data_IF_479890789722
#
_entry.id   IF_479890789722
#
_cell.length_a   1.000
_cell.length_b   1.000
_cell.length_c   1.000
_cell.angle_alpha   90.00
_cell.angle_beta   90.00
_cell.angle_gamma   90.00
#
_symmetry.space_group_name_H-M   'P 1'
#
loop_
_entity.id
_entity.type
_entity.pdbx_description
1 polymer ?
#
# COMPACT_ATOMS: atom_id res chain seq x y z
N UNK A 1 -6.64 -7.77 -2.22
CA UNK A 1 -6.95 -5.82 -1.70
C UNK A 1 -7.84 -5.09 -2.04
N UNK A 2 -8.93 -4.92 -1.74
CA UNK A 2 -9.58 -3.70 -2.35
C UNK A 2 -10.14 -2.51 -1.37
N UNK A 3 -9.92 -1.46 -1.24
CA UNK A 3 -10.36 -0.47 -0.49
C UNK A 3 -9.68 -0.21 0.76
N UNK A 4 -8.43 -1.01 0.96
CA UNK A 4 -8.00 -0.54 2.54
C UNK A 4 -7.31 0.09 2.91
N UNK A 5 -6.83 0.70 4.13
CA UNK A 5 -6.26 1.17 4.78
C UNK A 5 -5.13 1.07 5.39
N UNK A 6 -4.21 0.56 5.52
CA UNK A 6 -2.83 0.09 6.32
C UNK A 6 -1.78 0.54 6.47
N UNK A 7 -1.82 0.88 8.17
CA UNK A 7 -0.90 1.63 8.11
C UNK A 7 -0.31 2.25 9.84
N UNK A 8 0.65 2.13 10.27
CA UNK A 8 1.35 2.24 11.97
C UNK A 8 1.49 1.28 12.13
N UNK A 9 2.18 0.64 11.44
CA UNK A 9 3.17 -0.79 11.84
C UNK A 9 4.52 -1.33 11.02
N UNK A 10 4.74 -2.34 11.14
CA UNK A 10 6.15 -3.08 10.96
C UNK A 10 6.24 -3.18 9.17
N UNK A 11 5.96 -4.00 8.59
CA UNK A 11 5.90 -4.03 7.22
C UNK A 11 4.71 -4.54 6.83
N UNK A 12 4.25 -4.13 5.14
CA UNK A 12 2.78 -3.43 5.46
C UNK A 12 1.96 -4.95 4.23
N UNK A 13 2.92 -5.06 3.41
CA UNK A 13 2.35 -6.60 2.93
C UNK A 13 3.26 -7.12 2.06
N UNK A 14 4.03 -8.39 2.78
CA UNK A 14 5.23 -8.92 2.10
C UNK A 14 4.14 -10.30 1.25
N UNK A 15 4.88 -10.24 -0.20
CA UNK A 15 3.85 -11.62 -0.62
C UNK A 15 4.99 -12.23 -1.47
N UNK A 16 5.31 -13.37 -1.09
CA UNK A 16 6.40 -14.06 -1.71
C UNK A 16 5.89 -15.37 -2.63
N UNK A 17 4.48 -15.80 -2.78
CA UNK A 17 4.26 -16.94 -2.89
C UNK A 17 3.80 -16.39 -4.50
N UNK A 18 4.02 -17.36 -5.52
CA UNK A 18 4.01 -17.18 -7.01
C UNK A 18 1.73 -17.32 -6.77
N UNK A 19 1.56 -16.10 -6.58
CA UNK A 19 -0.11 -15.99 -6.42
C UNK A 19 -0.72 -14.57 -7.40
N UNK A 20 -1.77 -14.55 -8.12
CA UNK A 20 -2.26 -13.61 -8.58
C UNK A 20 -2.97 -12.80 -8.10
N UNK A 21 -2.14 -12.21 -6.72
CA UNK A 21 -3.21 -10.79 -6.00
C UNK A 21 -3.45 -9.63 -6.56
N UNK A 22 -4.42 -9.36 -6.55
CA UNK A 22 -4.95 -7.89 -6.91
C UNK A 22 -4.75 -6.78 -5.87
N UNK A 23 -4.57 -5.81 -5.65
CA UNK A 23 -4.34 -5.02 -5.08
C UNK A 23 -4.74 -3.66 -5.62
N UNK A 24 -6.15 -3.26 -4.84
CA UNK A 24 -6.81 -1.77 -5.75
C UNK A 24 -7.16 -1.11 -4.94
N UNK A 25 -7.24 0.47 -5.28
CA UNK A 25 -7.62 1.50 -4.26
C UNK A 25 -7.36 1.43 -2.73
N UNK A 26 -6.34 0.63 -2.30
CA UNK A 26 -5.72 0.73 -1.07
C UNK A 26 -4.89 1.85 -0.68
N UNK A 27 -4.52 2.21 0.25
CA UNK A 27 -4.03 3.05 1.12
C UNK A 27 -2.75 2.23 2.34
N UNK A 28 -1.63 2.73 1.80
CA UNK A 28 -0.37 2.34 3.12
C UNK A 28 0.90 3.21 2.86
N UNK A 29 0.56 3.23 4.90
CA UNK A 29 1.42 4.77 5.00
C UNK A 29 2.19 4.02 6.14
N UNK A 30 2.94 4.86 6.62
CA UNK A 30 4.21 5.10 8.05
C UNK A 30 4.02 3.96 8.36
N UNK A 31 4.50 2.69 8.02
CA UNK A 31 4.91 1.70 8.09
C UNK A 31 6.57 0.81 8.00
N UNK A 32 6.64 0.81 9.35
CA UNK A 32 8.71 0.50 9.20
C UNK A 32 8.93 0.40 10.47
N UNK A 33 10.36 -0.61 10.41
CA UNK A 33 10.76 -0.66 11.96
C UNK A 33 12.20 -0.46 12.19
N UNK A 34 13.11 0.20 12.98
CA UNK A 34 13.85 0.08 13.18
C UNK A 34 14.65 -1.28 13.73
N UNK A 35 15.54 -2.19 12.31
CA UNK A 35 16.80 -3.12 12.61
C UNK A 35 17.84 -2.54 13.34
N UNK A 36 18.62 -3.42 13.85
CA UNK A 36 20.03 -3.16 14.40
C UNK A 36 20.91 -2.87 13.46
N UNK A 37 20.69 -2.36 11.64
CA UNK A 37 21.48 -2.33 10.77
C UNK A 37 20.97 -0.23 10.29
N UNK A 38 19.57 -0.80 10.03
CA UNK A 38 19.03 0.42 9.20
C UNK A 38 17.52 -0.20 9.02
N UNK A 39 16.66 1.29 9.07
CA UNK A 39 15.15 1.30 8.82
C UNK A 39 15.05 0.60 8.16
N UNK A 40 13.61 -0.46 8.33
CA UNK A 40 13.54 -1.48 7.17
C UNK A 40 11.75 -1.26 7.12
N UNK A 41 11.06 -1.97 5.91
CA UNK A 41 9.70 -1.90 6.09
C UNK A 41 9.77 -1.19 4.64
N UNK A 42 9.82 -2.05 3.72
CA UNK A 42 8.74 -1.50 1.99
C UNK A 42 7.48 -1.67 2.36
N UNK A 43 7.17 -0.92 1.85
CA UNK A 43 5.13 -0.13 1.62
C UNK A 43 4.67 -1.64 0.81
N UNK A 44 5.06 -1.96 0.14
CA UNK A 44 4.63 -3.25 -0.44
C UNK A 44 6.03 -3.98 -0.75
N UNK A 45 5.90 -5.08 -0.73
CA UNK A 45 7.26 -6.32 -1.32
C UNK A 45 6.83 -7.39 -1.75
N UNK A 46 6.88 -7.68 -3.09
CA UNK A 46 6.27 -8.08 -4.41
C UNK A 46 7.74 -9.65 -4.80
N UNK A 47 7.11 -10.80 -4.75
CA UNK A 47 8.36 -11.59 -5.18
C UNK A 47 7.12 -12.73 -6.28
N UNK A 48 7.68 -12.96 -7.68
CA UNK A 48 6.38 -13.23 -8.13
C UNK A 48 7.60 -13.91 -9.33
N UNK A 49 7.76 -15.65 -9.46
CA UNK A 49 8.81 -16.33 -10.13
C UNK A 49 7.95 -16.39 -11.97
N UNK A 50 9.36 -16.06 -12.82
CA UNK A 50 8.78 -16.51 -14.15
C UNK A 50 8.02 -18.15 -14.54
N UNK A 51 6.87 -17.77 -15.00
CA UNK A 51 5.77 -18.36 -15.31
C UNK A 51 5.06 -18.31 -14.33
N UNK A 52 4.78 -17.26 -13.34
CA UNK A 52 3.99 -17.81 -12.22
C UNK A 52 2.93 -16.63 -12.88
N UNK A 53 1.47 -16.59 -12.24
CA UNK A 53 0.20 -15.86 -12.49
C UNK A 53 0.71 -14.06 -12.33
N UNK A 54 -0.09 -13.25 -13.53
CA UNK A 54 0.17 -11.86 -12.94
C UNK A 54 -0.64 -11.29 -11.53
N UNK A 55 0.42 -10.43 -11.40
CA UNK A 55 0.24 -9.84 -10.18
C UNK A 55 -0.68 -7.88 -10.26
N UNK A 56 -1.28 -7.73 -9.63
CA UNK A 56 -1.85 -6.61 -10.05
C UNK A 56 -1.93 -5.48 -9.07
N UNK A 57 -1.40 -4.42 -8.89
CA UNK A 57 -1.47 -3.10 -8.49
C UNK A 57 -1.87 -2.18 -8.71
N UNK A 58 -3.10 -1.30 -8.80
CA UNK A 58 -3.96 -0.59 -9.38
C UNK A 58 -4.51 0.44 -8.93
N UNK A 59 -4.06 1.87 -8.70
CA UNK A 59 -5.22 3.17 -8.27
C UNK A 59 -4.76 2.84 -6.21
N UNK A 60 -3.53 2.43 -5.88
CA UNK A 60 -2.95 2.62 -4.76
C UNK A 60 -2.22 3.71 -4.08
N UNK A 61 -2.32 4.61 -3.28
CA UNK A 61 -1.51 5.65 -2.68
C UNK A 61 -0.49 5.01 -1.45
N UNK A 62 0.94 4.78 -1.60
CA UNK A 62 1.66 4.29 -1.00
C UNK A 62 2.78 5.24 0.13
N UNK A 63 2.90 5.51 0.40
CA UNK A 63 3.71 6.91 0.90
C UNK A 63 4.68 6.39 2.36
N UNK A 64 5.62 7.43 3.12
CA UNK A 64 5.77 7.55 4.23
C UNK A 64 6.36 6.37 4.75
N UNK A 65 6.94 5.08 4.13
CA UNK A 65 7.63 3.89 4.40
C UNK A 65 8.47 4.34 5.19
N UNK A 66 9.63 3.68 5.90
CA UNK A 66 11.03 3.48 6.43
C UNK A 66 11.53 2.99 5.51
N UNK A 67 11.54 2.10 4.21
CA UNK A 67 12.22 2.19 2.93
C UNK A 67 11.56 2.15 1.76
N UNK A 68 11.58 1.18 0.74
CA UNK A 68 10.94 1.40 -0.65
C UNK A 68 9.34 1.83 -0.27
N UNK A 69 9.10 2.55 -1.34
CA UNK A 69 7.27 2.23 -1.71
C UNK A 69 6.88 0.80 -2.21
N UNK A 70 7.59 0.64 -3.17
CA UNK A 70 6.91 -0.73 -3.60
C UNK A 70 8.86 -1.06 -4.31
N UNK A 71 8.79 -2.75 -3.59
CA UNK A 71 9.69 -3.23 -3.94
C UNK A 71 9.19 -5.00 -4.90
N UNK A 72 9.61 -5.20 -5.75
CA UNK A 72 9.55 -5.82 -6.93
C UNK A 72 11.19 -6.33 -6.55
N UNK A 73 11.24 -7.96 -5.54
CA UNK A 73 12.39 -8.29 -5.68
C UNK A 73 12.40 -9.72 -5.21
N UNK A 74 13.26 -10.43 -5.73
CA UNK A 74 13.80 -11.88 -5.45
C UNK A 74 15.07 -12.17 -5.63
N UNK A 75 16.19 -13.49 -4.79
CA UNK A 75 16.63 -14.03 -5.62
C UNK A 75 16.98 -14.94 -6.94
N UNK A 76 15.76 -14.82 -7.55
CA UNK A 76 15.68 -15.81 -8.73
C UNK A 76 14.94 -14.44 -9.45
N UNK A 77 14.23 -14.52 -11.06
CA UNK A 77 13.36 -14.54 -11.85
C UNK A 77 12.50 -13.62 -11.56
N UNK A 78 11.79 -12.17 -11.81
CA UNK A 78 10.80 -11.39 -11.08
C UNK A 78 10.10 -11.51 -12.31
N UNK A 79 9.08 -11.61 -12.39
CA UNK A 79 7.87 -11.59 -14.17
C UNK A 79 6.74 -11.19 -13.63
N UNK A 80 6.09 -11.04 -14.29
CA UNK A 80 4.12 -10.85 -14.73
C UNK A 80 3.74 -9.57 -13.19
N UNK A 81 4.13 -8.38 -13.46
CA UNK A 81 3.38 -7.74 -12.55
C UNK A 81 3.02 -6.42 -12.46
N UNK A 82 1.95 -5.81 -12.59
CA UNK A 82 1.46 -4.87 -13.25
C UNK A 82 1.14 -4.16 -12.20
N UNK A 83 2.32 -2.73 -12.63
CA UNK A 83 1.66 -1.72 -11.34
C UNK A 83 0.75 -0.73 -11.99
N UNK A 84 0.20 0.12 -12.06
CA UNK A 84 -1.13 0.97 -12.71
C UNK A 84 -1.84 2.26 -12.09
N UNK A 85 -1.52 3.36 -11.68
CA UNK A 85 -2.16 4.60 -11.47
C UNK A 85 -1.98 4.57 -9.80
N UNK A 86 -0.87 4.32 -9.76
CA UNK A 86 -0.45 4.43 -8.12
C UNK A 86 0.29 5.63 -8.08
N UNK A 87 -0.08 6.24 -6.89
CA UNK A 87 0.72 7.26 -6.00
C UNK A 87 1.94 7.08 -4.98
N UNK A 88 3.24 7.10 -4.94
CA UNK A 88 4.11 6.49 -4.65
C UNK A 88 5.46 7.78 -3.62
N UNK A 89 5.04 8.18 -2.71
CA UNK A 89 5.83 9.45 -2.14
C UNK A 89 6.11 9.20 -0.86
N UNK A 90 7.20 9.74 -0.78
CA UNK A 90 8.20 10.68 0.79
C UNK A 90 8.36 8.86 1.15
N UNK A 91 8.44 7.53 -0.15
CA UNK A 91 9.42 6.86 0.95
C UNK A 91 10.49 6.63 1.63
N UNK A 92 11.10 5.80 2.77
CA UNK A 92 11.94 5.95 3.25
C UNK A 92 12.38 7.10 4.49
N UNK A 93 11.30 8.38 4.74
CA UNK A 93 11.36 9.64 5.30
C UNK A 93 10.95 9.05 6.80
N UNK A 94 10.53 7.91 7.22
CA UNK A 94 9.95 7.26 8.46
C UNK A 94 11.31 6.59 9.05
N UNK A 95 11.98 6.16 8.49
CA UNK A 95 13.34 5.47 8.84
C UNK A 95 14.73 6.47 8.68
N UNK A 96 15.61 6.06 7.67
CA UNK A 96 17.00 6.77 7.67
C UNK A 96 17.57 8.14 6.81
N UNK A 97 16.04 7.95 5.92
CA UNK A 97 16.17 8.97 4.82
C UNK A 97 15.33 8.44 3.56
N UNK A 98 15.21 9.53 2.26
CA UNK A 98 14.31 9.63 1.33
C UNK A 98 14.91 8.16 0.92
N UNK A 99 13.93 7.00 0.19
CA UNK A 99 14.45 6.07 -0.65
C UNK A 99 13.50 5.70 -1.81
N UNK A 100 13.64 4.95 -2.84
CA UNK A 100 13.00 4.69 -3.86
C UNK A 100 11.48 4.74 -3.67
N UNK A 101 10.82 4.75 -4.57
CA UNK A 101 9.19 4.77 -4.53
C UNK A 101 9.00 3.74 -5.35
N UNK A 102 10.03 3.24 -5.80
CA UNK A 102 9.26 2.33 -7.04
C UNK A 102 11.17 1.78 -7.24
N UNK A 103 11.03 0.22 -6.90
CA UNK A 103 12.11 -0.40 -7.16
C UNK A 103 11.74 -1.76 -7.56
N UNK A 104 12.26 -1.78 -9.28
CA UNK A 104 12.07 -3.42 -9.57
C UNK A 104 13.23 -3.84 -10.03
N UNK A 105 13.82 -4.59 -9.09
CA UNK A 105 15.28 -5.06 -9.40
C UNK A 105 16.18 -4.77 -8.46
N UNK A 106 17.24 -5.51 -8.31
CA UNK A 106 18.59 -5.12 -7.37
C UNK A 106 18.51 -6.75 -6.85
N UNK A 107 20.37 -6.41 -7.89
CA UNK A 107 20.67 -8.00 -7.90
C UNK A 107 20.94 -8.80 -8.78
N UNK A 108 21.26 -9.97 -9.05
CA UNK A 108 21.79 -10.74 -10.36
C UNK A 108 20.74 -11.15 -11.39
N UNK A 109 19.48 -10.90 -11.13
CA UNK A 109 18.40 -11.57 -11.71
C UNK A 109 17.45 -11.14 -12.98
N UNK A 110 17.16 -11.88 -13.81
CA UNK A 110 16.38 -10.94 -14.88
C UNK A 110 14.81 -11.00 -14.23
N UNK A 111 14.22 -10.11 -14.94
CA UNK A 111 13.14 -9.88 -14.90
C UNK A 111 12.27 -9.19 -16.13
N UNK A 112 10.81 -9.74 -16.15
CA UNK A 112 10.19 -10.28 -17.26
C UNK A 112 9.03 -10.04 -17.34
N UNK A 113 8.17 -9.47 -18.56
CA UNK A 113 6.90 -8.62 -18.65
C UNK A 113 6.48 -7.85 -17.14
N UNK A 114 7.19 -7.31 -16.64
CA UNK A 114 6.90 -5.88 -16.11
C UNK A 114 6.41 -4.65 -16.37
N UNK A 115 4.75 -4.39 -15.89
CA UNK A 115 4.29 -3.58 -16.73
C UNK A 115 4.29 -2.14 -15.28
N UNK A 116 3.92 -0.94 -16.14
CA UNK A 116 4.17 0.34 -14.93
C UNK A 116 3.79 1.17 -15.57
N UNK A 117 2.42 1.82 -15.32
CA UNK A 117 1.49 2.65 -16.27
C UNK A 117 1.23 3.92 -15.28
N UNK A 118 1.13 4.80 -15.91
CA UNK A 118 -0.14 6.06 -15.55
C UNK A 118 0.56 6.56 -13.81
N UNK A 119 1.73 5.88 -13.13
CA UNK A 119 1.76 6.20 -11.84
C UNK A 119 2.39 7.59 -11.60
N UNK A 120 2.03 7.66 -10.30
CA UNK A 120 2.64 9.15 -9.85
C UNK A 120 3.81 8.81 -8.82
N UNK A 121 5.12 8.99 -9.06
CA UNK A 121 6.45 8.67 -8.01
C UNK A 121 7.07 9.79 -7.88
N UNK A 122 6.99 10.60 -6.74
CA UNK A 122 7.57 11.88 -6.08
C UNK A 122 8.59 12.22 -4.89
N UNK A 123 9.81 12.09 -4.94
CA UNK A 123 10.60 12.54 -3.56
C UNK A 123 11.06 13.58 -4.09
N UNK A 124 10.83 14.10 -2.57
CA UNK A 124 11.67 15.40 -2.54
C UNK A 124 12.91 15.92 -1.93
N UNK A 125 13.12 17.37 -1.95
CA UNK A 125 14.33 17.79 -2.04
C UNK A 125 14.71 16.79 -0.35
N UNK A 126 16.03 16.46 0.20
CA UNK A 126 15.78 16.03 1.40
C UNK A 126 17.75 15.76 1.71
N UNK A 127 17.83 15.20 3.09
CA UNK A 127 18.58 14.56 3.68
C UNK A 127 18.81 13.51 3.30
N UNK A 128 19.76 13.27 2.24
CA UNK A 128 20.27 11.63 1.17
C UNK A 128 20.99 10.79 1.74
N UNK A 129 20.18 9.53 1.67
CA UNK A 129 21.01 8.57 2.42
C UNK A 129 21.33 7.34 1.42
N UNK A 130 21.36 7.66 -0.02
CA UNK A 130 21.60 7.18 -0.95
C UNK A 130 20.70 6.26 -1.72
N UNK A 131 20.63 5.85 -2.94
CA UNK A 131 19.48 5.24 -3.95
C UNK A 131 18.16 5.88 -3.68
N UNK A 132 18.40 7.56 -3.88
CA UNK A 132 16.60 8.19 -4.32
C UNK A 132 16.43 8.57 -5.59
N UNK A 133 16.11 7.10 -6.32
CA UNK A 133 15.89 7.26 -7.31
C UNK A 133 14.89 5.92 -8.11
N UNK A 134 13.91 6.21 -8.58
CA UNK A 134 13.28 4.77 -9.28
C UNK A 134 13.60 3.72 -9.98
N UNK A 135 14.00 2.59 -9.47
CA UNK A 135 14.95 2.02 -10.17
C UNK A 135 13.96 0.64 -11.09
N UNK A 136 14.37 0.06 -12.21
CA UNK A 136 13.67 -0.18 -13.33
C UNK A 136 15.20 -1.06 -14.10
N UNK A 137 14.62 -2.68 -13.48
CA UNK A 137 15.80 -3.43 -14.09
C UNK A 137 16.51 -3.66 -13.03
N UNK A 138 17.34 -4.68 -13.40
CA UNK A 138 18.72 -5.01 -12.19
C UNK A 138 19.53 -5.57 -12.92
N UNK A 139 20.53 -6.47 -12.22
CA UNK A 139 22.04 -7.10 -14.01
C UNK A 139 21.68 -8.25 -13.97
N UNK A 140 20.34 -8.56 -13.65
CA UNK A 140 20.25 -9.90 -14.85
C UNK A 140 19.57 -9.36 -16.36
N UNK A 141 19.41 -8.31 -16.14
CA UNK A 141 17.94 -7.95 -17.29
C UNK A 141 16.48 -7.67 -17.15
N UNK A 142 15.87 -6.97 -17.64
CA UNK A 142 15.00 -6.82 -17.75
C UNK A 142 14.24 -7.00 -19.06
N UNK A 143 13.47 -7.83 -19.53
CA UNK A 143 12.88 -8.19 -20.88
C UNK A 143 11.36 -7.89 -20.74
N UNK A 144 10.89 -7.05 -21.74
CA UNK A 144 9.82 -6.71 -22.05
C UNK A 144 9.08 -5.54 -20.95
N UNK A 145 10.21 -4.81 -20.51
CA UNK A 145 9.54 -3.71 -19.40
C UNK A 145 8.74 -2.64 -20.35
N UNK A 146 7.50 -2.09 -19.63
CA UNK A 146 6.73 -1.59 -20.26
C UNK A 146 6.66 -0.35 -19.16
N UNK A 147 7.54 1.05 -19.20
CA UNK A 147 7.32 2.19 -18.40
C UNK A 147 6.61 3.20 -19.19
N UNK A 148 5.61 3.27 -18.92
CA UNK A 148 4.67 4.47 -20.27
C UNK A 148 3.90 5.35 -19.24
N UNK A 149 3.81 6.19 -19.59
CA UNK A 149 2.87 7.55 -19.22
C UNK A 149 3.08 7.60 -17.79
N UNK A 150 3.88 7.63 -17.15
CA UNK A 150 4.62 8.06 -15.68
C UNK A 150 4.96 9.14 -15.01
N UNK A 151 4.70 10.20 -13.60
CA UNK A 151 5.12 11.08 -13.39
C UNK A 151 6.37 10.42 -12.47
N UNK A 152 7.88 11.25 -12.90
CA UNK A 152 8.80 10.29 -11.93
C UNK A 152 8.96 11.68 -11.55
N UNK A 153 9.26 12.17 -10.56
CA UNK A 153 9.51 13.56 -9.87
C UNK A 153 10.50 13.20 -9.01
N UNK A 154 11.90 13.62 -9.33
CA UNK A 154 13.21 14.04 -7.94
C UNK A 154 13.63 15.32 -8.14
N UNK A 155 13.07 16.40 -8.08
CA UNK A 155 13.71 17.50 -8.49
C UNK A 155 14.73 17.93 -8.49
N UNK A 156 15.62 18.22 -9.09
CA UNK A 156 17.32 18.15 -8.56
C UNK A 156 18.46 17.03 -8.53
N UNK A 157 17.64 16.04 -8.56
CA UNK A 157 18.16 14.84 -8.21
C UNK A 157 17.85 13.51 -9.79
N UNK A 158 18.31 12.51 -9.52
CA UNK A 158 18.15 11.44 -10.37
C UNK A 158 16.51 10.88 -9.99
N UNK A 159 15.57 10.94 -11.03
CA UNK A 159 14.18 10.45 -11.03
C UNK A 159 14.48 9.21 -11.20
N UNK A 160 14.85 8.91 -11.99
CA UNK A 160 14.57 7.33 -12.75
C UNK A 160 15.99 6.61 -13.06
N UNK A 161 16.14 5.45 -13.01
CA UNK A 161 17.66 4.55 -13.50
C UNK A 161 16.91 3.19 -13.92
N UNK A 162 17.02 3.47 -15.19
CA UNK A 162 16.92 2.02 -16.39
C UNK A 162 17.77 1.16 -16.23
N UNK A 163 18.28 -0.37 -15.98
CA UNK A 163 18.70 -0.76 -16.27
C UNK A 163 18.50 -2.15 -17.47
N UNK A 164 19.52 -2.31 -18.42
CA UNK A 164 19.32 -3.67 -19.40
C UNK A 164 18.12 -4.06 -19.90
N UNK A 165 17.26 -2.40 -20.42
CA UNK A 165 15.78 -2.82 -20.63
C UNK A 165 15.62 -3.10 -22.17
N UNK A 166 16.11 -4.75 -22.74
CA UNK A 166 15.83 -5.26 -23.41
C UNK A 166 14.90 -5.16 -24.23
N UNK A 167 14.27 -4.42 -25.45
CA UNK A 167 12.98 -4.46 -26.24
C UNK A 167 11.71 -4.02 -24.79
N UNK A 168 12.60 -3.15 -24.28
CA UNK A 168 11.40 -2.35 -23.37
C UNK A 168 11.03 -1.28 -23.86
N UNK A 169 10.16 -0.57 -23.81
CA UNK A 169 8.66 0.34 -24.22
C UNK A 169 8.88 1.59 -23.15
N UNK A 170 9.53 2.85 -23.44
CA UNK A 170 9.93 3.60 -21.98
C UNK A 170 9.22 4.74 -23.16
N UNK A 171 8.21 5.57 -22.77
CA UNK A 171 7.60 5.89 -23.92
C UNK A 171 6.18 7.10 -22.45
N UNK A 172 5.83 8.10 -23.18
CA UNK A 172 4.81 8.97 -22.36
C UNK A 172 5.23 9.69 -21.22
N UNK A 173 6.22 9.03 -20.43
CA UNK A 173 6.43 9.54 -19.00
C UNK A 173 7.05 10.78 -18.69
N UNK A 174 6.70 11.31 -17.92
CA UNK A 174 7.02 12.92 -17.87
C UNK A 174 8.43 12.52 -16.23
N UNK A 175 9.26 13.12 -16.55
CA UNK A 175 10.57 13.06 -16.14
C UNK A 175 11.26 13.71 -15.16
N UNK A 176 11.26 14.53 -14.19
CA UNK A 176 11.90 15.95 -13.88
C UNK A 176 12.75 15.53 -12.38
N UNK A 177 14.14 15.40 -12.93
CA UNK A 177 14.98 15.27 -12.65
C UNK A 177 15.94 14.65 -13.84
N UNK A 178 17.04 13.87 -12.97
CA UNK A 178 18.12 13.53 -13.93
C UNK A 178 17.54 11.72 -14.25
N UNK A 179 17.86 11.61 -15.24
CA UNK A 179 17.76 9.66 -15.65
C UNK A 179 19.40 9.21 -16.15
N UNK A 180 18.94 7.78 -15.47
CA UNK A 180 20.18 7.09 -16.14
C UNK A 180 19.98 5.70 -16.92
N UNK A 181 20.87 5.46 -17.66
CA UNK A 181 20.76 4.10 -18.23
C UNK A 181 21.47 3.14 -18.24
N UNK A 182 22.31 2.22 -17.43
CA UNK A 182 22.89 1.53 -17.53
C UNK A 182 23.01 0.36 -18.69
N UNK A 183 23.56 -0.45 -19.05
CA UNK A 183 24.16 -1.62 -19.91
C UNK A 183 25.19 -2.13 -18.62
N UNK A 184 24.53 -3.35 -17.71
CA UNK A 184 25.33 -3.73 -16.87
C UNK A 184 26.60 -4.99 -17.74
N UNK A 185 27.40 -4.58 -17.66
CA UNK A 185 28.45 -5.52 -18.47
C UNK A 185 29.81 -4.12 -18.94
N UNK A 186 29.42 -2.79 -18.99
CA UNK A 186 30.39 -1.81 -18.86
C UNK A 186 30.18 -1.13 -17.35
N UNK A 187 31.37 0.04 -17.27
CA UNK A 187 31.31 1.07 -16.06
C UNK A 187 31.01 2.16 -17.03
N UNK A 188 30.64 2.33 -18.31
CA UNK A 188 29.77 3.33 -18.48
C UNK A 188 27.87 2.99 -18.97
N UNK A 189 27.92 3.84 -17.63
CA UNK A 189 26.40 4.55 -17.18
C UNK A 189 26.63 5.55 -18.26
N UNK A 190 24.61 5.70 -19.30
CA UNK A 190 24.90 6.89 -19.91
C UNK A 190 23.99 7.57 -18.87
N UNK A 191 24.11 8.93 -18.94
CA UNK A 191 23.34 10.26 -18.18
C UNK A 191 22.51 10.98 -19.32
N UNK A 192 21.62 11.40 -18.76
CA UNK A 192 21.05 13.02 -19.50
C UNK A 192 20.88 12.75 -20.99
N UNK A 193 21.06 13.61 -21.38
CA UNK A 193 20.70 13.72 -23.01
C UNK A 193 21.07 12.36 -23.80
N UNK A 194 21.85 11.63 -23.22
CA UNK A 194 22.27 9.84 -24.04
C UNK A 194 21.13 9.11 -23.80
N UNK A 195 20.62 9.30 -22.90
CA UNK A 195 19.20 8.52 -22.07
C UNK A 195 17.91 9.25 -22.95
N UNK A 196 17.65 10.33 -23.32
CA UNK A 196 16.57 10.78 -23.87
C UNK A 196 16.62 10.68 -25.16
N UNK A 197 18.21 10.62 -25.83
CA UNK A 197 18.03 9.62 -27.17
C UNK A 197 17.89 8.57 -27.43
N UNK A 198 18.34 7.91 -26.51
CA UNK A 198 17.31 6.18 -26.56
C UNK A 198 15.85 6.18 -26.21
N UNK A 199 15.38 6.78 -25.38
CA UNK A 199 14.00 6.93 -24.96
C UNK A 199 13.32 8.28 -25.49
N UNK A 200 13.10 8.96 -26.41
CA UNK A 200 12.70 9.96 -27.25
C UNK A 200 11.47 10.50 -27.17
N UNK A 201 10.47 9.04 -26.42
CA UNK A 201 9.45 9.38 -26.41
C UNK A 201 8.36 10.33 -25.29
N UNK A 202 9.41 10.65 -24.29
CA UNK A 202 9.37 11.27 -22.85
C UNK A 202 9.31 12.24 -23.08
N UNK A 203 8.81 13.25 -21.80
CA UNK A 203 8.92 14.44 -21.37
C UNK A 203 10.44 14.91 -19.93
N UNK A 204 11.72 15.76 -20.49
CA UNK A 204 12.35 15.31 -19.71
C UNK A 204 12.52 17.09 -18.80
N UNK A 205 12.52 16.89 -18.02
CA UNK A 205 12.63 18.21 -16.93
C UNK A 205 13.82 18.43 -16.39
N UNK A 206 15.56 18.72 -16.51
CA UNK A 206 16.48 18.45 -15.32
C UNK A 206 15.84 19.18 -14.20
N UNK A 207 15.13 20.49 -14.16
CA UNK A 207 14.58 20.74 -12.74
C UNK A 207 13.58 20.95 -12.84
N UNK A 208 12.91 21.43 -11.56
CA UNK A 208 10.96 21.69 -11.29
C UNK A 208 10.61 22.93 -12.41
N UNK A 209 9.94 22.93 -13.09
CA UNK A 209 9.48 24.00 -13.79
C UNK A 209 9.41 25.32 -12.88
N UNK A 210 9.20 26.36 -13.32
CA UNK A 210 9.81 27.72 -12.75
C UNK A 210 7.87 27.85 -12.03
N UNK A 211 7.08 27.67 -13.09
CA UNK A 211 5.74 28.10 -12.81
C UNK A 211 5.10 27.21 -13.29
N UNK A 212 3.81 27.41 -12.72
CA UNK A 212 2.08 26.83 -13.10
C UNK A 212 2.25 25.47 -11.94
N UNK A 213 0.93 24.61 -12.23
CA UNK A 213 0.57 23.65 -11.28
C UNK A 213 0.48 22.10 -12.19
N UNK A 214 0.50 21.34 -11.96
CA UNK A 214 0.39 19.73 -12.85
C UNK A 214 0.02 19.24 -11.92
N UNK A 215 -1.82 18.59 -11.96
CA UNK A 215 -2.39 17.81 -12.09
C UNK A 215 -2.31 16.31 -12.47
N UNK A 216 -1.91 15.39 -11.83
CA UNK A 216 -2.25 13.74 -12.04
C UNK A 216 -3.62 13.36 -11.70
N UNK A 217 -4.43 12.76 -12.28
CA UNK A 217 -5.35 12.18 -11.85
C UNK A 217 -5.95 10.61 -12.21
N UNK A 218 -6.27 10.17 -11.20
CA UNK A 218 -6.37 8.40 -11.38
C UNK A 218 -7.75 8.44 -11.16
N UNK A 219 -8.88 7.42 -11.45
CA UNK A 219 -9.90 6.61 -11.35
C UNK A 219 -9.46 5.32 -9.95
N UNK A 220 -9.46 5.57 -8.48
CA UNK A 220 -9.41 3.93 -8.44
C UNK A 220 -9.83 3.10 -8.43
N UNK A 221 -11.50 3.59 -8.92
CA UNK A 221 -11.92 2.02 -9.07
C UNK A 221 -12.97 2.42 -10.58
N UNK A 222 -13.18 1.61 -11.31
CA UNK A 222 -13.72 1.54 -12.33
C UNK A 222 -15.26 1.29 -11.73
N UNK A 223 -15.53 1.03 -10.79
CA UNK A 223 -16.98 1.00 -10.14
C UNK A 223 -17.00 1.95 -8.98
N UNK A 224 -18.35 2.38 -8.77
CA UNK A 224 -18.11 2.34 -7.36
C UNK A 224 -17.79 2.08 -6.00
N UNK A 225 -17.66 2.27 -4.87
CA UNK A 225 -17.59 1.78 -3.72
C UNK A 225 -18.47 1.28 -3.34
N UNK A 226 -18.72 -0.18 -3.44
CA UNK A 226 -20.14 -0.99 -2.97
C UNK A 226 -20.81 -1.00 -2.02
N UNK A 227 -20.38 -0.22 -1.06
CA UNK A 227 -21.01 -0.15 0.27
C UNK A 227 -21.25 1.22 0.53
N UNK A 228 -21.02 2.40 0.13
CA UNK A 228 -21.52 3.40 0.33
C UNK A 228 -22.04 4.35 -1.38
N UNK A 229 -21.65 4.20 -2.38
CA UNK A 229 -21.74 3.81 -3.82
C UNK A 229 -20.80 5.32 -4.31
N UNK A 230 -19.94 5.97 -3.47
CA UNK A 230 -18.94 6.82 -3.91
C UNK A 230 -17.86 6.44 -4.73
N UNK A 231 -17.57 6.95 -5.98
CA UNK A 231 -16.45 6.86 -6.60
C UNK A 231 -15.34 7.47 -5.74
N UNK A 232 -14.43 7.18 -6.48
CA UNK A 232 -12.82 7.47 -5.91
C UNK A 232 -12.14 8.44 -6.76
N UNK A 233 -11.51 9.18 -6.52
CA UNK A 233 -10.48 9.44 -7.73
C UNK A 233 -9.06 9.87 -6.48
N UNK A 234 -7.97 10.09 -6.83
CA UNK A 234 -6.67 10.23 -6.53
C UNK A 234 -6.25 11.14 -7.08
N UNK A 235 -6.33 12.38 -6.96
CA UNK A 235 -5.49 13.69 -7.57
C UNK A 235 -3.73 13.83 -6.81
N UNK A 236 -2.90 13.45 -7.36
CA UNK A 236 -1.56 14.19 -7.20
C UNK A 236 -0.84 16.08 -7.71
N UNK A 237 -0.75 16.62 -7.06
CA UNK A 237 -1.04 18.01 -7.55
C UNK A 237 1.01 18.35 -7.24
N UNK A 238 1.68 18.53 -8.13
CA UNK A 238 3.06 19.47 -8.43
C UNK A 238 2.73 20.64 -8.53
N UNK A 239 3.03 21.74 -7.42
CA UNK A 239 2.76 22.90 -7.39
C UNK A 239 4.16 23.77 -7.95
N UNK A 240 4.40 24.20 -8.56
CA UNK A 240 5.52 24.57 -8.96
C UNK A 240 5.79 25.86 -8.85
N UNK A 241 4.44 26.52 -9.40
CA UNK A 241 4.64 28.38 -8.52
C UNK A 241 4.08 28.47 -7.08
N UNK A 242 4.34 27.09 -6.39
CA UNK A 242 3.75 27.75 -5.22
C UNK A 242 2.54 28.54 -4.56
N UNK A 243 1.56 28.08 -5.24
CA UNK A 243 0.36 29.09 -5.22
C UNK A 243 -0.46 28.46 -4.02
N UNK A 244 -1.28 29.60 -3.58
CA UNK A 244 -2.02 28.73 -2.58
C UNK A 244 -3.18 28.08 -2.49
N UNK A 245 -3.27 28.10 -3.98
CA UNK A 245 -5.23 27.46 -4.32
C UNK A 245 -4.76 26.54 -5.98
N UNK A 246 -5.37 25.53 -6.21
CA UNK A 246 -5.58 24.86 -7.31
C UNK A 246 -6.43 24.67 -7.46
N UNK A 247 -6.77 25.13 -9.14
CA UNK A 247 -8.12 24.27 -10.04
C UNK A 247 -7.89 23.08 -10.33
N UNK A 248 -8.99 22.40 -9.95
CA UNK A 248 -8.81 20.71 -10.64
C UNK A 248 -10.10 20.60 -11.18
N UNK A 249 -9.52 20.54 -12.73
CA UNK A 249 -10.57 20.11 -13.39
C UNK A 249 -11.31 18.81 -13.74
N UNK A 250 -12.53 18.13 -13.49
CA UNK A 250 -13.13 17.28 -13.48
C UNK A 250 -14.05 17.71 -14.84
N UNK A 251 -14.11 18.39 -15.67
CA UNK A 251 -15.28 18.54 -16.99
C UNK A 251 -15.21 17.13 -17.70
N UNK A 252 -14.02 15.89 -17.94
CA UNK A 252 -14.27 15.15 -18.38
C UNK A 252 -15.18 14.26 -18.18
N UNK A 253 -14.63 13.89 -16.47
CA UNK A 253 -15.72 13.21 -15.67
C UNK A 253 -17.09 13.28 -15.63
N UNK A 254 -17.45 15.14 -15.68
CA UNK A 254 -18.94 15.33 -16.31
C UNK A 254 -19.88 15.36 -17.19
N UNK A 255 -18.84 15.30 -18.18
CA UNK A 255 -18.93 15.26 -19.62
C UNK A 255 -19.23 13.69 -20.11
N UNK A 256 -18.71 12.53 -19.20
CA UNK A 256 -18.82 11.10 -19.15
C UNK A 256 -19.92 10.80 -18.31
N UNK A 257 -20.57 11.50 -18.29
CA UNK A 257 -21.76 11.68 -16.75
C UNK A 257 -21.56 10.55 -15.28
N UNK A 258 -20.21 10.76 -15.20
CA UNK A 258 -19.83 10.17 -14.40
C UNK A 258 -19.68 11.10 -12.47
N UNK A 259 -19.38 12.46 -13.15
CA UNK A 259 -20.33 13.43 -11.86
C UNK A 259 -21.24 14.12 -12.50
N UNK A 260 -22.39 14.49 -11.69
CA UNK A 260 -23.39 15.44 -11.88
C UNK A 260 -22.94 16.96 -12.19
N UNK A 261 -23.47 17.60 -13.26
CA UNK A 261 -23.38 19.03 -12.94
C UNK A 261 -23.24 19.51 -11.30
N UNK A 262 -23.04 20.53 -10.93
CA UNK A 262 -23.06 20.90 -9.61
C UNK A 262 -23.27 20.30 -8.45
N UNK A 263 -22.42 19.24 -8.62
CA UNK A 263 -22.26 18.00 -7.75
C UNK A 263 -21.45 18.25 -6.31
N UNK A 264 -21.63 18.20 -5.51
CA UNK A 264 -20.68 17.59 -4.51
C UNK A 264 -19.66 16.99 -4.14
N UNK A 265 -18.34 17.63 -4.05
CA UNK A 265 -17.47 16.10 -4.26
C UNK A 265 -16.90 16.78 -2.37
N UNK A 266 -16.12 15.74 -1.99
CA UNK A 266 -15.42 15.83 -1.09
C UNK A 266 -14.07 15.47 -0.95
N UNK A 267 -13.40 16.26 -0.41
CA UNK A 267 -11.84 16.05 -0.49
C UNK A 267 -10.89 15.77 0.40
N UNK A 268 -9.95 14.69 0.90
CA UNK A 268 -9.02 15.11 1.93
C UNK A 268 -7.94 14.74 1.33
N UNK A 269 -6.43 15.27 2.09
CA UNK A 269 -5.32 15.41 2.30
C UNK A 269 -4.81 13.85 2.53
N UNK A 270 -4.32 13.21 1.91
CA UNK A 270 -4.24 11.33 2.21
C UNK A 270 -2.90 11.51 3.85
N UNK A 271 -2.11 12.35 3.69
CA UNK A 271 -1.56 12.89 5.04
C UNK A 271 -2.22 13.31 6.24
N UNK A 272 -3.36 13.76 5.83
CA UNK A 272 -4.59 13.81 7.21
C UNK A 272 -5.95 13.55 6.76
N UNK A 273 -6.42 11.77 6.73
CA UNK A 273 -7.34 11.05 5.64
C UNK A 273 -8.52 11.61 7.27
N UNK A 274 -8.68 11.77 8.43
CA UNK A 274 -9.41 13.11 8.81
C UNK A 274 -10.36 14.34 8.58
N UNK A 275 -9.16 15.20 7.85
CA UNK A 275 -10.02 16.23 7.40
C UNK A 275 -10.62 16.07 6.14
N UNK A 276 -11.99 15.78 6.37
CA UNK A 276 -12.82 16.29 4.97
C UNK A 276 -12.95 17.47 4.51
N UNK A 277 -13.20 18.42 3.44
CA UNK A 277 -13.74 19.09 3.34
C UNK A 277 -14.43 18.96 1.55
N UNK A 278 -15.93 19.36 1.64
CA UNK A 278 -16.65 19.87 0.71
C UNK A 278 -16.94 20.61 -0.34
N UNK A 279 -16.46 20.65 -1.67
CA UNK A 279 -16.61 21.55 -2.32
C UNK A 279 -18.21 21.35 -3.52
N UNK A 280 -18.52 22.45 -3.70
CA UNK A 280 -19.51 22.34 -4.92
C UNK A 280 -19.04 22.08 -6.63
N UNK A 281 -18.83 21.49 -7.34
CA UNK A 281 -18.37 21.57 -8.89
C UNK A 281 -19.22 22.44 -9.74
N UNK A 282 -17.77 23.89 -10.00
CA UNK A 282 -18.65 25.12 -10.57
C UNK A 282 -18.00 25.10 -12.32
N UNK A 283 -18.78 24.73 -13.10
CA UNK A 283 -18.50 24.74 -14.76
C UNK A 283 -17.29 23.61 -15.19
N UNK A 284 -17.72 22.00 -14.23
CA UNK A 284 -16.46 21.15 -14.16
C UNK A 284 -15.47 21.28 -13.21
N UNK A 285 -15.39 22.68 -12.43
CA UNK A 285 -13.72 22.73 -11.73
C UNK A 285 -14.57 22.61 -10.05
N UNK A 286 -13.37 22.46 -8.88
CA UNK A 286 -13.39 22.78 -8.17
C UNK A 286 -12.02 23.32 -7.90
N UNK A 287 -12.29 24.72 -6.51
CA UNK A 287 -11.07 25.56 -6.60
C UNK A 287 -10.24 24.73 -5.15
N UNK A 288 -9.51 24.08 -5.14
CA UNK A 288 -8.76 23.85 -3.19
C UNK A 288 -7.71 24.95 -2.91
N UNK A 289 -7.84 25.11 -2.01
CA UNK A 289 -6.90 25.52 -0.90
C UNK A 289 -5.83 24.71 -0.38
N UNK A 290 -4.55 24.81 -0.77
CA UNK A 290 -3.47 23.94 -0.58
C UNK A 290 -2.66 24.35 0.71
N UNK A 291 -3.62 25.61 1.84
CA UNK A 291 -2.97 26.27 3.05
C UNK A 291 -4.09 25.16 4.27
N UNK A 292 -3.55 25.03 5.39
CA UNK A 292 -4.62 24.44 6.11
C UNK A 292 -4.60 23.22 6.68
N UNK A 293 -4.44 22.41 5.62
CA UNK A 293 -4.05 21.05 5.71
C UNK A 293 -3.52 20.14 7.15
N UNK A 294 -4.17 19.42 7.65
CA UNK A 294 -3.36 18.87 8.84
C UNK A 294 -2.35 17.79 8.77
N UNK A 295 -1.62 17.37 9.32
CA UNK A 295 -0.59 15.75 9.06
C UNK A 295 -1.64 14.75 10.11
N UNK A 296 -1.53 13.70 10.32
CA UNK A 296 -1.99 12.28 11.10
C UNK A 296 -0.61 12.06 11.56
N UNK A 297 -0.30 12.56 12.73
CA UNK A 297 0.27 11.58 13.58
C UNK A 297 1.15 10.24 13.78
N UNK A 298 1.96 9.28 12.95
CA UNK A 298 1.71 8.30 13.09
C UNK A 298 1.49 7.44 14.77
N UNK A 299 0.61 6.62 14.40
CA UNK A 299 0.23 6.03 16.12
C UNK A 299 1.52 5.23 16.19
N UNK A 300 1.29 5.44 17.84
CA UNK A 300 2.82 4.68 18.18
C UNK A 300 3.74 5.23 18.36
N UNK A 301 4.25 6.78 17.51
CA UNK A 301 5.41 7.07 17.82
C UNK A 301 5.50 8.18 18.13
N UNK A 302 6.78 8.85 18.84
CA UNK A 302 6.98 10.09 19.32
C UNK A 302 7.22 11.10 18.00
N UNK A 303 6.27 11.74 18.00
CA UNK A 303 6.59 12.02 16.27
C UNK A 303 6.95 14.14 16.96
N UNK A 304 7.83 13.89 18.01
CA UNK A 304 8.84 15.23 18.18
C UNK A 304 9.93 14.66 18.30
N UNK A 305 10.44 13.42 18.15
CA UNK A 305 11.78 12.72 17.83
C UNK A 305 12.16 12.93 16.50
N UNK A 306 11.02 12.32 15.54
CA UNK A 306 11.17 12.10 14.13
C UNK A 306 9.33 12.97 13.39
N UNK A 307 9.30 14.34 13.19
CA UNK A 307 8.08 14.59 12.78
C UNK A 307 8.24 14.09 11.21
N UNK A 308 7.52 14.07 10.39
CA UNK A 308 7.06 13.00 8.87
C UNK A 308 7.19 14.89 8.41
N UNK A 309 7.27 15.09 7.35
CA UNK A 309 7.84 16.55 6.87
C UNK A 309 6.03 16.62 6.28
N UNK A 310 5.43 17.70 5.98
CA UNK A 310 4.50 17.75 5.02
C UNK A 310 4.96 18.14 3.82
N UNK A 311 4.21 17.83 2.38
CA UNK A 311 4.37 17.86 1.56
C UNK A 311 4.03 18.78 0.41
N UNK A 312 2.74 19.41 1.45
CA UNK A 312 2.38 21.09 0.77
C UNK A 312 2.95 22.45 1.49
N UNK A 313 2.90 23.32 0.91
CA UNK A 313 2.17 23.33 -0.44
C UNK A 313 2.58 23.00 -1.62
N UNK A 314 4.06 22.41 -2.07
CA UNK A 314 4.91 22.53 -3.18
C UNK A 314 4.39 21.10 -3.64
N UNK A 315 4.20 19.76 -2.62
CA UNK A 315 3.26 18.49 -3.64
C UNK A 315 2.29 18.59 -2.70
N UNK A 316 0.94 17.39 -3.33
CA UNK A 316 -0.13 16.89 -2.31
C UNK A 316 -0.33 15.99 -3.14
N UNK A 317 -1.14 14.83 -2.35
CA UNK A 317 -1.84 13.95 -2.73
C UNK A 317 -3.10 13.76 -1.86
N UNK A 318 -3.92 14.07 -2.90
CA UNK A 318 -5.62 14.30 -2.26
C UNK A 318 -6.79 13.09 -2.49
N UNK A 319 -7.63 12.65 -1.64
CA UNK A 319 -8.78 11.48 -2.15
C UNK A 319 -9.83 12.44 -2.48
N UNK A 320 -10.66 12.62 -3.57
CA UNK A 320 -11.96 13.33 -4.03
C UNK A 320 -12.82 12.19 -3.95
N UNK A 321 -13.86 12.00 -3.72
CA UNK A 321 -14.84 11.38 -3.25
C UNK A 321 -16.30 12.21 -4.04
N UNK A 322 -17.16 11.68 -4.57
CA UNK A 322 -18.41 12.13 -4.70
C UNK A 322 -19.44 10.42 -5.13
N UNK A 323 -20.69 11.06 -4.86
CA UNK A 323 -22.09 9.94 -5.28
C UNK A 323 -22.16 9.57 -6.82
N UNK A 324 -22.07 8.32 -6.59
CA UNK A 324 -22.48 7.61 -7.91
C UNK A 324 -23.77 8.26 -8.21
N UNK A 325 -23.87 8.85 -9.46
CA UNK A 325 -25.36 8.81 -10.01
C UNK A 325 -26.20 8.23 -10.54
N UNK A 326 -25.97 6.93 -10.78
CA UNK A 326 -26.32 5.30 -11.27
C UNK A 326 -26.09 4.80 -9.73
N UNK A 327 -25.57 4.88 -8.92
CA UNK A 327 -26.02 3.79 -7.52
C UNK A 327 -27.04 3.81 -6.94
N UNK A 328 -27.54 3.54 -7.39
CA UNK A 328 -28.83 3.01 -6.48
C UNK A 328 -28.39 1.85 -5.46
N UNK A 329 -28.73 2.14 -3.81
CA UNK A 329 -28.51 1.20 -2.83
C UNK A 329 -29.56 0.06 -3.56
N UNK A 330 -28.74 -1.09 -3.67
CA UNK A 330 -29.16 -2.25 -3.84
C UNK A 330 -29.65 -2.76 -2.61
N UNK A 331 -30.55 -2.58 -1.73
CA UNK A 331 -31.28 -3.01 -0.44
C UNK A 331 -30.87 -4.12 -0.41
N UNK A 332 -29.88 -4.27 -0.36
CA UNK A 332 -29.45 -5.97 0.64
C UNK A 332 -30.00 -5.78 2.02
N UNK A 333 -30.87 -5.85 1.79
CA UNK A 333 -31.48 -6.52 3.34
C UNK A 333 -30.90 -7.65 3.66
N UNK A 334 -29.90 -7.61 4.44
CA UNK A 334 -28.80 -8.86 4.96
C UNK A 334 -29.62 -9.99 4.98
N UNK A 335 -29.20 -11.01 3.85
CA UNK A 335 -29.85 -12.24 3.46
C UNK A 335 -29.58 -12.72 4.82
N UNK A 336 -30.70 -13.37 5.21
CA UNK A 336 -30.35 -13.94 6.81
C UNK A 336 -29.57 -15.20 6.73
N UNK A 337 -28.46 -14.93 7.41
CA UNK A 337 -27.25 -15.66 7.22
C UNK A 337 -27.61 -17.53 7.33
N UNK A 338 -28.29 -18.21 6.64
CA UNK A 338 -28.75 -19.41 6.47
C UNK A 338 -28.28 -19.87 7.97
N UNK A 339 -29.33 -20.34 9.08
CA UNK A 339 -29.27 -21.09 9.99
C UNK A 339 -29.03 -22.09 9.92
N UNK A 340 -27.45 -22.15 10.22
CA UNK A 340 -26.61 -23.67 9.97
C UNK A 340 -27.28 -24.70 10.65
N UNK A 341 -27.83 -24.62 11.31
CA UNK A 341 -29.00 -25.61 11.91
C UNK A 341 -30.36 -25.87 11.58
N UNK A 342 -30.80 -25.04 10.39
CA UNK A 342 -31.84 -24.74 10.00
C UNK A 342 -32.54 -26.16 9.10
N UNK A 343 -31.60 -26.99 8.59
CA UNK A 343 -31.81 -28.52 7.72
C UNK A 343 -31.38 -29.55 9.19
N UNK A 344 -30.71 -29.25 10.04
CA UNK A 344 -30.85 -29.93 11.26
C UNK A 344 -32.15 -30.73 11.75
N UNK A 345 -32.53 -31.72 12.29
CA UNK A 345 -33.56 -31.96 13.23
C UNK A 345 -33.59 -31.65 14.61
N UNK A 346 -34.57 -31.44 14.74
CA UNK A 346 -35.54 -30.60 15.76
C UNK A 346 -34.32 -30.31 17.44
N UNK A 347 -33.61 -31.74 17.28
CA UNK A 347 -33.26 -32.06 18.41
C UNK A 347 -31.61 -31.66 18.34
N UNK A 348 -31.08 -31.74 17.23
CA UNK A 348 -29.96 -31.33 17.07
C UNK A 348 -29.75 -29.57 16.57
N UNK A 349 -31.02 -29.35 16.15
CA UNK A 349 -31.07 -27.83 16.14
C UNK A 349 -30.78 -26.89 17.82
N UNK A 350 -31.60 -27.37 18.81
CA UNK A 350 -31.85 -27.44 19.96
C UNK A 350 -30.59 -27.66 20.66
N UNK A 351 -29.80 -28.25 20.49
CA UNK A 351 -27.98 -28.78 20.86
C UNK A 351 -27.22 -28.08 20.09
N UNK A 352 -27.32 -27.06 18.88
CA UNK A 352 -26.19 -26.52 18.41
C UNK A 352 -27.31 -25.10 18.97
N UNK A 353 -28.02 -24.63 19.24
CA UNK A 353 -28.79 -23.14 20.00
C UNK A 353 -27.96 -23.44 21.29
N UNK A 354 -28.40 -24.48 21.90
CA UNK A 354 -27.49 -24.53 23.59
C UNK A 354 -25.98 -24.26 23.36
N UNK A 355 -25.20 -25.01 22.78
CA UNK A 355 -23.75 -24.70 22.65
C UNK A 355 -23.49 -23.38 21.99
N UNK A 356 -24.38 -22.44 20.90
CA UNK A 356 -23.98 -21.33 20.53
C UNK A 356 -24.49 -20.35 21.74
N UNK A 357 -25.54 -20.81 22.72
CA UNK A 357 -25.73 -19.88 23.69
C UNK A 357 -24.69 -19.98 25.29
N UNK A 358 -24.35 -21.22 25.44
CA UNK A 358 -22.51 -21.56 25.91
C UNK A 358 -22.00 -20.80 25.82
N UNK A 359 -21.07 -20.81 24.36
CA UNK A 359 -20.39 -20.25 24.34
C UNK A 359 -20.64 -18.49 24.42
N UNK A 360 -21.86 -17.69 24.21
CA UNK A 360 -22.19 -16.78 24.35
C UNK A 360 -22.60 -16.02 26.45
N UNK A 361 -22.41 -17.04 26.89
CA UNK A 361 -22.36 -16.51 28.62
C UNK A 361 -20.75 -16.17 28.84
N UNK A 362 -20.96 -14.82 29.25
CA UNK A 362 -19.84 -14.32 29.16
C UNK A 362 -18.65 -14.88 30.72
N UNK A 363 -19.70 -15.66 31.26
CA UNK A 363 -18.58 -16.22 32.54
C UNK A 363 -18.48 -17.45 32.27
N UNK A 364 -18.63 -18.37 31.27
CA UNK A 364 -18.10 -19.80 30.75
C UNK A 364 -17.32 -19.09 29.64
N UNK A 365 -17.43 -18.10 28.93
CA UNK A 365 -16.10 -17.43 28.27
C UNK A 365 -15.06 -16.98 28.99
N UNK A 366 -15.42 -16.58 30.11
CA UNK A 366 -14.18 -16.18 31.25
C UNK A 366 -13.68 -17.11 31.98
N UNK A 367 -14.83 -18.40 31.73
CA UNK A 367 -13.81 -19.52 32.70
C UNK A 367 -12.92 -20.92 31.11
N UNK A 368 -13.67 -20.81 30.15
CA UNK A 368 -12.64 -21.32 29.10
C UNK A 368 -11.53 -20.47 28.68
N UNK A 369 -11.54 -19.21 29.05
CA UNK A 369 -10.00 -18.32 28.49
C UNK A 369 -9.20 -18.80 29.72
N UNK A 370 -9.62 -18.39 31.25
CA UNK A 370 -8.73 -19.17 31.97
C UNK A 370 -8.43 -20.68 32.48
N UNK A 371 -9.29 -21.48 31.68
CA UNK A 371 -8.95 -23.00 31.54
C UNK A 371 -7.76 -23.16 30.19
N UNK A 372 -7.98 -22.37 29.19
CA UNK A 372 -6.98 -22.27 27.80
C UNK A 372 -5.21 -21.47 28.74
N UNK A 373 -5.52 -20.61 29.80
CA UNK A 373 -4.22 -19.91 30.29
C UNK A 373 -3.40 -20.65 30.43
N UNK A 374 -4.42 -21.92 31.99
CA UNK A 374 -3.83 -22.84 32.88
C UNK A 374 -3.22 -23.91 31.69
N UNK A 375 -3.42 -24.41 30.67
CA UNK A 375 -3.13 -25.15 29.88
C UNK A 375 -1.83 -24.81 29.01
N UNK A 376 -2.01 -23.58 28.90
CA UNK A 376 -1.12 -22.62 28.22
C UNK A 376 0.22 -22.72 28.88
N UNK A 377 0.03 -22.31 30.64
CA UNK A 377 1.47 -22.07 31.50
C UNK A 377 1.72 -23.21 31.70
N UNK A 378 1.16 -24.31 31.72
CA UNK A 378 2.17 -25.53 32.05
C UNK A 378 2.44 -26.40 30.59
N UNK A 379 2.56 -25.81 29.81
CA UNK A 379 3.42 -26.22 28.08
C UNK A 379 4.33 -24.72 27.93
N UNK A 380 4.38 -23.75 28.78
CA UNK A 380 5.46 -22.44 28.54
C UNK A 380 6.65 -22.61 29.51
N UNK A 381 7.63 -23.02 28.96
CA UNK A 381 9.18 -22.91 30.31
C UNK A 381 9.83 -21.01 30.71
N UNK A 382 10.37 -21.09 31.41
CA UNK A 382 10.40 -19.91 32.26
C UNK A 382 10.67 -18.39 31.75
N UNK A 383 10.73 -18.61 30.48
CA UNK A 383 11.47 -17.57 29.87
C UNK A 383 10.42 -16.40 29.16
N UNK A 384 9.49 -15.29 30.29
CA UNK A 384 8.62 -14.22 29.60
C UNK A 384 8.99 -12.86 30.06
N UNK A 385 9.27 -12.15 29.14
CA UNK A 385 9.25 -10.66 29.42
C UNK A 385 8.30 -10.20 28.81
N UNK A 386 7.38 -8.98 29.26
CA UNK A 386 6.48 -8.10 28.74
C UNK A 386 6.35 -7.72 27.39
N UNK A 387 5.63 -7.19 26.41
CA UNK A 387 5.28 -6.34 25.43
C UNK A 387 5.84 -5.79 24.68
N UNK A 388 5.41 -6.41 23.07
CA UNK A 388 4.57 -5.43 21.92
C UNK A 388 3.52 -5.63 21.70
N UNK A 389 2.41 -4.85 21.51
CA UNK A 389 1.56 -5.39 21.20
C UNK A 389 1.26 -4.59 19.85
N UNK A 390 1.16 -5.26 18.16
CA UNK A 390 0.64 -4.89 17.33
C UNK A 390 -0.47 -4.76 17.07
N UNK A 391 -1.07 -3.41 16.16
CA UNK A 391 -2.76 -3.08 16.00
C UNK A 391 -2.81 -2.99 14.16
N UNK A 392 -3.80 -4.16 13.92
CA UNK A 392 -3.55 -4.54 12.69
C UNK A 392 -5.36 -3.68 12.40
N UNK A 393 -5.28 -2.29 11.70
CA UNK A 393 -6.88 -1.35 11.44
C UNK A 393 -7.08 -2.51 10.32
N UNK A 394 -8.04 -2.53 10.16
CA UNK A 394 -8.89 -3.01 8.81
C UNK A 394 -9.68 -2.22 8.47
N UNK A 395 -9.55 -1.45 7.93
CA UNK A 395 -10.31 -0.11 7.03
C UNK A 395 -11.13 -0.91 6.15
N UNK A 396 -12.52 -1.89 6.68
CA UNK A 396 -13.52 -2.23 6.08
C UNK A 396 -14.31 -1.15 6.83
N UNK A 397 -15.54 -1.14 6.30
CA UNK A 397 -17.09 -0.39 6.91
C UNK A 397 -17.87 -1.35 6.42
N UNK A 398 -17.36 -2.58 7.14
CA UNK A 398 -18.22 -3.69 7.26
C UNK A 398 -18.33 -3.68 8.97
N UNK A 399 -19.68 -3.72 9.10
CA UNK A 399 -20.20 -3.45 10.94
C UNK A 399 -19.88 -5.05 11.33
N UNK A 400 -18.77 -4.65 12.42
CA UNK A 400 -18.23 -5.94 13.43
C UNK A 400 -19.40 -7.01 13.55
N UNK A 401 -20.55 -7.00 13.50
CA UNK A 401 -21.27 -8.12 13.15
C UNK A 401 -21.28 -8.80 11.91
N UNK A 402 -20.67 -8.67 11.40
CA UNK A 402 -20.35 -9.13 9.95
C UNK A 402 -19.05 -10.32 10.20
N UNK A 403 -18.20 -10.23 11.65
CA UNK A 403 -17.10 -11.00 11.54
C UNK A 403 -17.33 -11.50 12.78
N UNK A 404 -18.06 -12.82 12.51
CA UNK A 404 -18.59 -14.19 13.52
C UNK A 404 -17.34 -14.71 14.27
N UNK A 405 -16.23 -15.04 13.98
CA UNK A 405 -15.10 -15.77 13.85
C UNK A 405 -13.69 -14.64 13.78
N UNK A 406 -13.16 -15.20 14.45
CA UNK A 406 -11.32 -15.14 14.78
C UNK A 406 -10.77 -15.38 13.39
N UNK A 407 -10.32 -14.28 13.06
CA UNK A 407 -9.52 -14.15 11.58
C UNK A 407 -8.52 -15.04 11.85
N UNK A 408 -8.08 -16.09 10.97
CA UNK A 408 -7.33 -16.90 10.65
C UNK A 408 -6.14 -16.54 9.53
N UNK A 409 -5.10 -16.20 9.62
CA UNK A 409 -4.22 -16.39 8.92
C UNK A 409 -3.01 -17.09 8.53
N UNK A 410 -2.84 -17.96 7.83
CA UNK A 410 -2.38 -19.33 7.57
C UNK A 410 -0.76 -18.72 6.90
N UNK A 411 0.25 -18.71 7.20
CA UNK A 411 1.53 -18.77 6.48
C UNK A 411 2.19 -19.77 6.32
N UNK A 412 2.03 -20.22 5.01
CA UNK A 412 3.19 -20.95 4.44
C UNK A 412 4.80 -20.57 4.27
N UNK A 413 5.02 -20.95 5.37
CA UNK A 413 6.83 -21.23 5.71
C UNK A 413 7.33 -22.32 5.15
N UNK A 414 8.32 -22.83 4.24
CA UNK A 414 8.85 -24.12 3.75
C UNK A 414 9.61 -24.45 5.52
N UNK A 415 8.51 -25.33 6.47
CA UNK A 415 9.23 -25.42 7.37
C UNK A 415 7.83 -26.19 8.30
N UNK A 416 6.70 -25.76 8.34
CA UNK A 416 5.41 -25.83 8.63
C UNK A 416 4.94 -25.27 9.75
N UNK A 417 4.84 -23.53 10.17
CA UNK A 417 4.15 -23.02 11.19
C UNK A 417 2.97 -22.85 11.11
N UNK A 418 2.17 -23.72 11.76
CA UNK A 418 0.89 -23.52 11.25
C UNK A 418 -0.20 -22.20 11.69
N UNK A 419 -1.45 -22.65 11.46
CA UNK A 419 -1.91 -20.84 11.35
C UNK A 419 -1.75 -19.95 12.67
N UNK A 420 -1.37 -18.61 12.08
CA UNK A 420 -1.15 -17.87 13.27
C UNK A 420 -2.85 -16.78 13.42
N UNK A 421 -3.27 -16.72 14.75
CA UNK A 421 -4.33 -16.26 14.89
C UNK A 421 -4.01 -14.52 15.12
N UNK A 422 -5.18 -13.85 14.34
CA UNK A 422 -4.75 -12.44 14.52
C UNK A 422 -5.64 -11.60 15.96
N UNK A 423 -6.81 -12.11 16.04
CA UNK A 423 -7.57 -11.69 17.00
C UNK A 423 -9.69 -11.75 16.42
N UNK A 424 -10.08 -10.94 17.03
CA UNK A 424 -11.31 -10.43 17.18
C UNK A 424 -11.49 -9.04 16.62
N UNK A 425 -12.22 -9.03 15.68
CA UNK A 425 -12.58 -7.77 14.86
C UNK A 425 -13.70 -6.76 16.05
N UNK A 426 -12.76 -5.51 16.14
CA UNK A 426 -13.54 -4.91 17.56
C UNK A 426 -14.25 -3.65 16.71
N UNK A 427 -15.57 -3.22 17.29
CA UNK A 427 -16.17 -2.03 16.03
C UNK A 427 -15.21 -0.79 17.18
N UNK A 428 -14.88 -0.10 16.31
CA UNK A 428 -14.54 1.48 16.95
C UNK A 428 -15.58 2.68 16.78
N UNK A 429 -15.92 3.66 17.24
CA UNK A 429 -16.41 4.65 17.74
C UNK A 429 -17.31 5.28 16.05
N UNK A 430 -16.29 5.32 15.12
CA UNK A 430 -17.01 5.94 13.66
C UNK A 430 -17.25 4.63 12.75
N UNK A 431 -17.66 3.10 13.63
CA UNK A 431 -18.17 2.63 12.48
C UNK A 431 -16.82 1.62 11.59
N UNK A 432 -15.63 1.66 11.70
CA UNK A 432 -14.99 0.80 11.23
C UNK A 432 -14.81 -0.40 12.06
N UNK A 433 -13.65 -1.40 11.42
CA UNK A 433 -13.25 -2.74 12.13
C UNK A 433 -11.91 -2.43 12.95
N UNK A 434 -10.92 -3.29 13.86
CA UNK A 434 -9.83 -2.94 13.90
C UNK A 434 -9.65 -4.41 14.57
N UNK A 435 -8.69 -5.16 14.39
CA UNK A 435 -8.25 -6.25 14.89
C UNK A 435 -6.30 -5.75 15.66
N UNK A 436 -6.99 -6.01 17.24
CA UNK A 436 -5.65 -5.98 17.77
C UNK A 436 -4.62 -6.98 18.12
N UNK A 437 -4.03 -7.69 17.98
CA UNK A 437 -2.99 -8.64 17.82
C UNK A 437 -1.53 -8.50 18.87
N UNK A 438 -1.57 -8.95 20.29
CA UNK A 438 -0.62 -9.06 20.88
C UNK A 438 0.46 -9.88 20.37
N UNK A 439 1.33 -9.40 20.35
CA UNK A 439 2.83 -9.85 19.68
C UNK A 439 3.05 -11.15 20.63
N UNK A 440 2.77 -12.42 19.96
CA UNK A 440 3.37 -13.57 20.85
C UNK A 440 4.98 -13.94 20.86
N UNK A 441 5.23 -14.54 21.66
CA UNK A 441 7.24 -15.04 21.45
C UNK A 441 6.89 -15.87 19.68
N UNK A 442 5.84 -16.68 19.02
CA UNK A 442 6.11 -16.64 17.92
C UNK A 442 6.17 -15.43 16.61
N UNK A 443 5.54 -14.60 16.91
CA UNK A 443 5.19 -13.24 15.98
C UNK A 443 6.92 -12.60 16.16
N UNK A 444 7.58 -12.83 17.59
CA UNK A 444 9.23 -12.49 17.80
C UNK A 444 10.05 -13.17 16.53
N UNK A 445 9.49 -14.64 16.76
CA UNK A 445 10.89 -15.45 15.62
C UNK A 445 9.96 -15.48 14.53
N UNK A 446 9.05 -14.94 13.92
CA UNK A 446 8.47 -14.78 12.54
C UNK A 446 9.71 -13.29 11.88
N UNK A 447 9.58 -12.59 13.26
CA UNK A 447 10.19 -10.79 12.88
C UNK A 447 11.58 -11.13 12.56
N UNK A 448 12.58 -12.57 13.78
CA UNK A 448 13.67 -12.38 13.47
C UNK A 448 14.26 -13.50 12.20
N UNK A 449 13.23 -14.32 11.76
CA UNK A 449 13.63 -14.92 10.79
C UNK A 449 13.58 -14.19 9.63
N UNK A 450 12.65 -13.17 9.52
CA UNK A 450 12.63 -12.35 8.46
C UNK A 450 13.68 -11.03 8.40
N UNK A 451 14.37 -10.77 9.60
CA UNK A 451 15.36 -9.88 9.98
C UNK A 451 17.04 -10.38 9.50
N UNK A 452 16.70 -12.10 9.41
CA UNK A 452 18.31 -12.66 9.51
C UNK A 452 18.61 -13.01 8.12
N UNK A 453 17.58 -13.16 7.48
CA UNK A 453 18.00 -13.58 5.71
C UNK A 453 18.42 -15.13 5.24
N UNK A 454 18.01 -15.86 6.44
CA UNK A 454 18.43 -16.95 6.66
C UNK A 454 18.51 -18.36 5.25
N UNK A 455 19.05 -19.00 4.60
CA UNK A 455 18.81 -19.99 3.92
C UNK A 455 18.91 -21.60 4.84
N UNK A 456 17.88 -21.83 5.08
CA UNK A 456 17.77 -23.21 6.20
C UNK A 456 18.64 -24.30 5.64
N UNK A 457 19.68 -24.87 6.29
CA UNK A 457 20.45 -25.56 5.84
C UNK A 457 20.05 -26.59 6.51
N UNK A 458 19.45 -27.85 5.90
CA UNK A 458 18.98 -29.01 6.61
C UNK A 458 20.41 -29.90 6.28
N UNK A 459 21.09 -30.02 8.02
CA UNK A 459 22.11 -31.28 7.83
C UNK A 459 20.95 -32.25 8.74
N UNK A 460 21.54 -33.69 7.85
CA UNK A 460 20.86 -35.01 7.90
C UNK A 460 21.62 -35.85 9.05
N UNK A 461 20.80 -36.66 9.29
CA UNK A 461 21.65 -38.46 9.64
C UNK A 461 20.55 -38.39 11.44
N UNK A 462 19.75 -39.40 11.39
CA UNK A 462 19.71 -40.44 10.46
C UNK A 462 18.80 -41.40 10.60
#
# INVERSE_FOLDING_TARGET
MIDLEVHDFGLSLFESQPSGIEIRGCRFFNAYWDGPDRSHGPGLYLRNPVGGPRKTIEGNIVFQHGRQGLQGFGSVPFAHVTVEGNAFFNNGIAGDGFHRNLMFGNGSDEHEGVIIRSNLAYLPLGPARGHEYNLFGGAGGSHGLELVGNWLVHPGREAAKIQRAEGATVEGNRIVGGVSYSELGSEAEIQGAAVQDLFPLNDYYEQAPAEGCWIWMWENSRKPNLWDGRRRLTVGVLNWASAPEIEIDLTELENEGKIAAGAEVRICSVQAPSDWRTFRLHDGEIVVSLDGWGEAAPIGRDVAVNPLPPTLPAFGVFLLEWPDPGWVAEAREPQPIPDPGADLPAEQQRAARIEAWRVNDPAIRVELLQQRRRAWRAHAGPYASPASTALLIFSTLAKAEQFRTEVEVTALLEGGAGPVWIGVPTKLADGRAAIAHRLTDVDADWIRAMAEGFELQIGGLS
#
